data_IF_194724759571
#
_entry.id   IF_194724759571
#
_cell.length_a   1.000
_cell.length_b   1.000
_cell.length_c   1.000
_cell.angle_alpha   90.00
_cell.angle_beta   90.00
_cell.angle_gamma   90.00
#
_symmetry.space_group_name_H-M   'P 1'
#
loop_
_entity.id
_entity.type
_entity.pdbx_description
1 polymer ?
#
# COMPACT_ATOMS: atom_id res chain seq x y z
N UNK A 1 -1.03 -5.58 -23.89
CA UNK A 1 -0.36 -4.38 -22.83
C UNK A 1 -1.60 -3.61 -22.26
N UNK A 2 -1.75 -3.88 -20.76
CA UNK A 2 -2.46 -2.75 -20.02
C UNK A 2 -1.66 -1.28 -20.04
N UNK A 3 -3.00 -0.81 -20.39
CA UNK A 3 -2.55 0.83 -20.72
C UNK A 3 -2.13 1.47 -18.94
N UNK A 4 -0.91 2.25 -18.97
CA UNK A 4 -0.05 2.44 -17.98
C UNK A 4 -1.39 3.85 -17.26
N UNK A 5 -1.90 4.45 -18.23
CA UNK A 5 -2.94 6.00 -17.66
C UNK A 5 -3.82 5.58 -17.20
N UNK A 6 -4.47 4.43 -16.84
CA UNK A 6 -5.65 3.96 -16.74
C UNK A 6 -5.58 3.76 -14.97
N UNK A 7 -5.90 2.03 -14.72
CA UNK A 7 -5.71 1.98 -13.58
C UNK A 7 -4.25 1.82 -13.12
N UNK A 8 -3.43 1.52 -13.54
CA UNK A 8 -1.95 1.55 -12.32
C UNK A 8 -1.51 3.14 -12.47
N UNK A 9 -1.67 4.09 -13.08
CA UNK A 9 -1.75 5.65 -12.80
C UNK A 9 -2.45 5.95 -11.44
N UNK A 10 -4.07 4.81 -11.24
CA UNK A 10 -4.70 5.56 -10.23
C UNK A 10 -4.14 4.42 -8.86
N UNK A 11 -4.03 3.48 -9.33
CA UNK A 11 -3.15 3.00 -7.69
C UNK A 11 -1.28 3.24 -7.50
N UNK A 12 -0.83 3.77 -8.56
CA UNK A 12 0.17 5.02 -7.72
C UNK A 12 -0.39 6.20 -7.22
N UNK A 13 -1.41 6.74 -7.45
CA UNK A 13 -1.88 7.90 -6.68
C UNK A 13 -2.37 7.88 -5.55
N UNK A 14 -2.67 6.27 -5.50
CA UNK A 14 -3.31 5.89 -4.39
C UNK A 14 -2.77 5.62 -2.85
N UNK A 15 -1.30 5.12 -3.41
CA UNK A 15 -0.20 4.52 -2.68
C UNK A 15 0.37 5.89 -2.47
N UNK A 16 0.87 6.75 -3.21
CA UNK A 16 1.33 7.73 -2.69
C UNK A 16 0.68 8.77 -1.62
N UNK A 17 -0.76 8.71 -2.14
CA UNK A 17 -1.81 9.28 -0.79
C UNK A 17 -1.98 8.54 0.52
N UNK A 18 -1.80 7.31 0.45
CA UNK A 18 -1.39 6.48 1.53
C UNK A 18 -0.12 6.66 2.51
N UNK A 19 1.13 6.95 1.73
CA UNK A 19 2.02 7.39 2.10
C UNK A 19 1.91 8.68 2.87
N UNK A 20 1.33 9.74 2.34
CA UNK A 20 0.95 11.18 3.07
C UNK A 20 0.32 10.58 4.56
N UNK A 21 -1.01 10.26 4.36
CA UNK A 21 -1.64 9.74 5.24
C UNK A 21 -1.33 8.95 6.89
N UNK A 22 -0.07 7.88 6.48
CA UNK A 22 0.58 7.20 7.16
C UNK A 22 1.23 8.05 7.94
N UNK A 23 2.27 9.07 7.46
CA UNK A 23 3.21 10.27 8.10
C UNK A 23 2.22 11.51 8.97
N UNK A 24 0.86 11.37 8.43
CA UNK A 24 -0.23 12.35 9.05
C UNK A 24 -0.33 11.18 10.04
N UNK A 25 -0.60 10.57 10.17
CA UNK A 25 -1.25 9.46 11.41
C UNK A 25 0.38 9.62 12.64
N UNK A 26 1.46 9.65 12.03
CA UNK A 26 3.08 9.42 12.78
C UNK A 26 2.77 10.67 13.62
N UNK A 27 2.80 11.64 13.09
CA UNK A 27 2.75 13.53 13.39
C UNK A 27 1.63 13.07 14.76
N UNK A 28 0.22 13.31 14.41
CA UNK A 28 -0.77 12.95 15.39
C UNK A 28 -0.44 12.19 16.32
N UNK A 29 0.39 11.38 16.42
CA UNK A 29 0.63 10.14 17.70
C UNK A 29 1.94 10.98 18.59
N UNK A 30 2.77 11.65 17.88
CA UNK A 30 3.80 12.53 18.38
C UNK A 30 3.53 13.66 18.89
N UNK A 31 2.07 14.33 18.77
CA UNK A 31 1.28 15.39 19.08
C UNK A 31 0.51 14.83 20.12
N UNK A 32 0.42 13.68 20.45
CA UNK A 32 -1.10 13.17 21.08
C UNK A 32 -2.21 13.28 20.77
N UNK A 33 -2.76 13.87 19.47
CA UNK A 33 -3.61 13.98 18.90
C UNK A 33 -4.68 12.57 18.23
N UNK A 34 -5.05 11.88 18.95
CA UNK A 34 -5.45 10.57 19.16
C UNK A 34 -6.50 11.15 18.44
N UNK A 35 -7.59 11.78 18.10
CA UNK A 35 -8.72 11.70 17.17
C UNK A 35 -8.19 11.62 15.81
N UNK A 36 -7.39 12.47 15.47
CA UNK A 36 -6.49 12.63 14.14
C UNK A 36 -5.77 11.43 13.77
N UNK A 37 -5.28 10.52 14.76
CA UNK A 37 -4.09 9.23 14.48
C UNK A 37 -5.60 8.25 13.98
N UNK A 38 -6.61 8.45 14.63
CA UNK A 38 -7.76 7.44 14.30
C UNK A 38 -7.91 7.36 12.98
N UNK A 39 -8.13 8.69 12.72
CA UNK A 39 -8.79 9.14 11.00
C UNK A 39 -8.03 8.92 9.86
N UNK A 40 -6.61 9.49 10.16
CA UNK A 40 -5.41 9.27 9.61
C UNK A 40 -4.91 7.85 9.02
N UNK A 41 -5.11 6.79 10.37
CA UNK A 41 -4.32 5.46 9.60
C UNK A 41 -5.40 4.81 9.29
N UNK A 42 -7.16 4.70 9.76
CA UNK A 42 -7.97 4.18 9.13
C UNK A 42 -8.13 5.02 7.53
N UNK A 43 -7.65 5.88 7.14
CA UNK A 43 -7.74 6.28 6.02
C UNK A 43 -6.15 5.51 4.78
N UNK A 44 -5.33 5.59 5.70
CA UNK A 44 -4.35 4.67 5.19
C UNK A 44 -4.91 3.36 4.86
N UNK A 45 -5.38 2.48 5.77
CA UNK A 45 -6.19 1.11 5.57
C UNK A 45 -6.90 1.36 4.74
N UNK A 46 -7.75 2.46 4.42
CA UNK A 46 -8.69 2.16 3.31
C UNK A 46 -8.05 1.97 2.56
N UNK A 47 -7.30 3.08 1.60
CA UNK A 47 -6.72 3.27 0.78
C UNK A 47 -5.62 2.03 0.33
N UNK A 48 -5.02 1.18 1.44
CA UNK A 48 -4.37 0.24 0.86
C UNK A 48 -5.13 -0.82 0.55
N UNK A 49 -6.52 -1.37 0.71
CA UNK A 49 -7.86 -1.88 1.04
C UNK A 49 -8.30 -1.95 -0.63
N UNK A 50 -8.40 -0.13 -1.08
CA UNK A 50 -8.37 0.11 -2.50
C UNK A 50 -7.85 -0.46 -3.43
N UNK A 51 -6.18 -0.27 -3.36
CA UNK A 51 -5.08 -0.49 -4.04
C UNK A 51 -5.41 -2.06 -4.02
N UNK A 52 -6.18 -3.14 -3.22
CA UNK A 52 -5.80 -4.03 -3.09
C UNK A 52 -6.94 -4.64 -4.28
N UNK A 53 -8.01 -3.88 -3.95
CA UNK A 53 -9.33 -4.20 -4.96
C UNK A 53 -9.13 -3.52 -6.48
N UNK A 54 -8.07 -2.83 -6.76
CA UNK A 54 -8.24 -2.33 -7.94
C UNK A 54 -7.00 -3.12 -8.80
N UNK A 55 -5.96 -3.69 -7.90
CA UNK A 55 -4.95 -5.13 -8.57
C UNK A 55 -5.69 -5.75 -8.78
N UNK A 56 -6.60 -6.73 -8.14
CA UNK A 56 -7.48 -7.51 -8.26
C UNK A 56 -8.66 -7.55 -9.36
N UNK A 57 -9.02 -6.14 -9.39
CA UNK A 57 -9.61 -6.25 -10.71
C UNK A 57 -9.15 -6.31 -11.82
N UNK A 58 -7.69 -5.05 -12.11
CA UNK A 58 -6.97 -5.37 -13.11
C UNK A 58 -6.14 -6.74 -14.09
N UNK A 59 -6.42 -8.10 -12.72
CA UNK A 59 -5.88 -9.40 -12.74
C UNK A 59 -7.07 -9.96 -13.70
N UNK A 60 -8.27 -9.44 -12.88
CA UNK A 60 -9.30 -10.27 -13.48
C UNK A 60 -9.72 -9.63 -14.85
N UNK A 61 -9.50 -8.45 -15.53
CA UNK A 61 -9.40 -8.08 -16.77
C UNK A 61 -8.75 -8.04 -17.77
N UNK A 62 -7.09 -8.31 -17.30
CA UNK A 62 -5.53 -8.65 -17.78
C UNK A 62 -6.24 -9.86 -19.22
N UNK A 63 -5.85 -9.45 -20.33
CA UNK A 63 -6.02 -10.19 -21.52
C UNK A 63 -5.21 -11.59 -21.99
N UNK A 64 -4.20 -11.92 -20.50
CA UNK A 64 -2.87 -12.17 -20.17
C UNK A 64 -3.17 -13.20 -19.00
N UNK A 65 -2.35 -14.33 -18.99
CA UNK A 65 -1.95 -14.74 -17.43
C UNK A 65 -0.60 -15.14 -17.81
N UNK A 66 -0.45 -15.69 -16.19
CA UNK A 66 0.71 -16.32 -15.68
C UNK A 66 1.64 -17.19 -16.70
N UNK A 67 0.58 -17.96 -17.26
CA UNK A 67 1.19 -19.08 -18.32
C UNK A 67 1.81 -18.99 -19.83
N UNK A 68 1.49 -17.33 -19.87
CA UNK A 68 1.49 -16.70 -21.22
C UNK A 68 2.88 -16.21 -21.46
N UNK A 69 3.59 -16.95 -21.13
CA UNK A 69 5.91 -16.95 -21.52
C UNK A 69 6.13 -16.18 -20.38
N UNK A 70 7.42 -15.44 -21.01
CA UNK A 70 7.69 -14.82 -20.04
C UNK A 70 7.68 -13.73 -19.65
N UNK A 71 6.63 -12.70 -20.48
CA UNK A 71 6.22 -11.42 -20.08
C UNK A 71 5.26 -11.90 -18.88
N UNK A 72 3.82 -12.54 -19.20
CA UNK A 72 2.95 -13.10 -18.26
C UNK A 72 3.60 -13.59 -16.75
N UNK A 73 4.71 -14.55 -16.79
CA UNK A 73 5.17 -14.98 -15.66
C UNK A 73 5.94 -14.11 -14.92
N UNK A 74 6.59 -13.09 -15.34
CA UNK A 74 7.52 -11.79 -14.91
C UNK A 74 6.22 -10.58 -13.95
N UNK A 75 5.16 -10.68 -14.65
CA UNK A 75 4.55 -9.77 -14.75
C UNK A 75 3.55 -9.73 -13.32
N UNK A 76 3.07 -10.95 -13.54
CA UNK A 76 2.22 -11.92 -11.98
C UNK A 76 2.98 -11.81 -11.19
N UNK A 77 4.23 -12.62 -11.39
CA UNK A 77 5.02 -12.57 -10.23
C UNK A 77 5.68 -11.50 -9.28
N UNK A 78 5.79 -10.19 -10.05
CA UNK A 78 6.68 -9.29 -9.73
C UNK A 78 5.60 -8.65 -8.74
N UNK A 79 4.62 -8.06 -9.86
CA UNK A 79 3.30 -7.54 -9.52
C UNK A 79 2.47 -8.00 -7.88
N UNK A 80 3.07 -9.75 -7.67
CA UNK A 80 1.57 -10.50 -7.22
C UNK A 80 2.30 -10.56 -5.96
N UNK A 81 3.56 -10.64 -5.90
CA UNK A 81 4.43 -10.41 -4.56
C UNK A 81 4.42 -9.50 -3.91
N UNK A 82 4.20 -8.33 -4.77
CA UNK A 82 4.25 -7.09 -3.83
C UNK A 82 2.86 -6.76 -3.36
N UNK A 83 1.76 -7.13 -4.29
CA UNK A 83 0.50 -7.05 -4.05
C UNK A 83 -0.02 -8.55 -2.73
N UNK A 84 1.21 -9.49 -2.36
CA UNK A 84 1.19 -9.29 -1.10
C UNK A 84 1.75 -8.94 -0.13
N UNK A 85 2.90 -8.15 0.22
CA UNK A 85 3.42 -7.17 0.39
C UNK A 85 2.43 -6.02 1.25
N UNK A 86 1.76 -5.76 -0.09
CA UNK A 86 0.79 -4.80 0.50
C UNK A 86 -0.68 -5.51 1.45
N UNK A 87 -1.15 -6.34 1.17
CA UNK A 87 -2.09 -7.09 2.01
C UNK A 87 -1.42 -7.08 3.71
N UNK A 88 0.16 -7.69 4.09
CA UNK A 88 0.74 -7.99 4.83
C UNK A 88 0.87 -6.39 5.91
N UNK A 89 1.35 -5.43 5.04
CA UNK A 89 1.45 -3.80 5.14
C UNK A 89 -0.21 -3.33 5.98
N UNK A 90 -1.02 -3.69 4.91
CA UNK A 90 -2.67 -3.15 5.52
C UNK A 90 -2.80 -3.86 7.03
N UNK A 91 -2.56 -5.39 6.92
CA UNK A 91 -2.91 -5.49 8.16
C UNK A 91 -2.16 -5.53 9.61
N UNK A 92 -0.63 -4.84 9.02
CA UNK A 92 0.11 -4.37 10.19
C UNK A 92 -0.51 -3.06 10.92
N UNK A 93 -0.74 -2.61 9.74
CA UNK A 93 -1.30 -1.00 10.14
C UNK A 93 -2.80 -1.35 10.65
N UNK A 94 -3.76 -1.97 10.43
CA UNK A 94 -4.77 -2.92 11.02
C UNK A 94 -4.53 -2.63 12.72
N UNK A 95 -3.89 -3.61 12.68
CA UNK A 95 -3.64 -3.81 14.12
C UNK A 95 -2.61 -2.71 15.24
N UNK A 96 -1.93 -2.14 14.34
CA UNK A 96 -1.76 -0.57 14.54
C UNK A 96 -3.00 -0.06 15.46
N UNK A 97 -4.01 0.08 14.38
CA UNK A 97 -4.95 1.05 14.44
C UNK A 97 -5.62 0.04 15.87
N UNK A 98 -6.23 -0.56 15.77
CA UNK A 98 -6.36 -1.70 16.94
C UNK A 98 -6.06 -1.40 18.36
N UNK A 99 -4.62 -0.86 18.42
CA UNK A 99 -3.85 -1.06 19.50
C UNK A 99 -3.88 0.60 19.96
N UNK A 100 -3.98 1.14 18.83
CA UNK A 100 -4.39 3.30 19.11
C UNK A 100 -5.36 3.01 20.09
N UNK A 101 -6.94 2.34 19.45
CA UNK A 101 -7.97 2.67 19.97
C UNK A 101 -7.84 2.20 21.26
N UNK A 102 -7.06 1.23 21.86
CA UNK A 102 -6.88 0.43 23.20
C UNK A 102 -6.14 1.54 23.73
N UNK A 103 -5.28 2.58 23.85
CA UNK A 103 -4.72 3.20 24.30
C UNK A 103 -3.35 2.65 24.43
N UNK A 104 -2.93 1.41 23.52
CA UNK A 104 -1.71 1.19 23.98
C UNK A 104 -0.12 1.61 23.16
N UNK A 105 -0.37 2.85 23.02
CA UNK A 105 0.62 3.94 22.03
C UNK A 105 0.66 5.09 23.56
N UNK A 106 2.50 5.55 23.20
CA UNK A 106 2.32 6.61 23.95
C UNK A 106 2.91 7.46 22.81
N UNK A 107 3.08 9.14 22.66
CA UNK A 107 3.84 10.02 22.51
C UNK A 107 5.08 9.82 21.84
N UNK A 108 5.63 9.14 22.88
CA UNK A 108 6.96 8.55 23.19
C UNK A 108 7.45 7.28 22.57
N UNK A 109 6.27 5.94 22.86
CA UNK A 109 6.99 4.74 22.70
C UNK A 109 5.94 4.01 21.56
N UNK A 110 5.96 3.94 20.32
CA UNK A 110 5.33 3.62 19.36
C UNK A 110 6.04 2.76 18.47
N UNK A 111 7.43 2.18 19.07
CA UNK A 111 7.80 1.91 17.73
C UNK A 111 7.28 0.78 17.18
N UNK A 112 5.83 -0.16 17.38
CA UNK A 112 5.34 -0.86 16.95
C UNK A 112 4.43 -0.40 15.55
N UNK A 113 4.37 1.32 15.75
CA UNK A 113 3.49 1.83 14.46
C UNK A 113 4.68 2.29 13.72
N UNK A 114 6.05 2.45 14.39
CA UNK A 114 7.06 3.35 13.38
C UNK A 114 7.60 1.76 12.16
N UNK A 115 7.49 0.73 12.84
CA UNK A 115 7.91 -0.54 12.11
C UNK A 115 7.47 -0.46 11.03
N UNK A 116 5.87 -0.18 11.21
CA UNK A 116 4.24 -0.51 10.43
C UNK A 116 4.77 0.44 9.43
N UNK A 117 4.79 1.42 9.24
CA UNK A 117 5.04 3.10 8.77
C UNK A 117 7.02 2.78 8.10
N UNK A 118 7.37 2.12 8.23
CA UNK A 118 8.98 1.77 7.40
C UNK A 118 8.67 0.91 6.28
N UNK A 119 7.81 0.13 6.97
CA UNK A 119 7.10 -1.06 5.71
C UNK A 119 6.44 -0.58 4.90
N UNK A 120 5.32 0.15 5.24
CA UNK A 120 4.38 0.59 4.44
C UNK A 120 5.00 1.60 2.92
N UNK A 121 6.25 2.35 3.49
CA UNK A 121 6.70 3.20 2.57
C UNK A 121 8.20 2.44 1.53
N UNK A 122 8.03 1.33 2.29
CA UNK A 122 8.87 -0.09 1.75
C UNK A 122 7.87 -0.14 0.50
N UNK A 123 6.46 -0.75 1.10
CA UNK A 123 5.81 -1.20 -0.33
C UNK A 123 5.93 -0.17 -1.39
N UNK A 124 5.31 1.07 -0.77
CA UNK A 124 5.49 2.34 -1.95
C UNK A 124 6.46 2.81 -2.88
N UNK A 125 7.67 2.17 -2.11
CA UNK A 125 8.52 2.67 -3.29
C UNK A 125 8.93 1.62 -4.61
N UNK A 126 8.58 0.39 -3.68
CA UNK A 126 8.83 -1.05 -4.59
C UNK A 126 7.23 -0.82 -6.13
N UNK A 127 6.29 -0.40 -5.37
CA UNK A 127 5.68 0.20 -6.28
C UNK A 127 5.51 0.79 -7.64
N UNK A 128 6.66 1.71 -7.00
CA UNK A 128 7.35 2.98 -7.95
C UNK A 128 8.06 2.54 -8.96
N UNK A 129 8.74 1.33 -8.38
CA UNK A 129 10.00 0.54 -9.38
C UNK A 129 8.78 -0.26 -10.75
N UNK A 130 8.12 -1.37 -10.03
CA UNK A 130 7.18 -2.19 -10.59
C UNK A 130 6.53 -0.98 -12.00
N UNK A 131 5.63 0.07 -11.20
CA UNK A 131 5.07 0.79 -12.32
C UNK A 131 5.85 0.99 -13.70
N UNK A 132 7.44 2.05 -13.05
CA UNK A 132 8.13 2.62 -14.14
C UNK A 132 8.75 1.56 -15.47
N UNK A 133 9.18 -0.02 -14.52
CA UNK A 133 9.47 -1.17 -15.13
C UNK A 133 9.06 -1.62 -16.06
N UNK A 134 7.75 -2.17 -15.66
CA UNK A 134 6.65 -3.36 -16.20
C UNK A 134 5.70 -2.61 -16.79
N UNK A 135 4.95 -1.50 -15.88
CA UNK A 135 4.23 -0.89 -16.89
C UNK A 135 3.85 0.12 -17.74
N UNK A 136 5.19 0.71 -17.81
CA UNK A 136 5.13 2.13 -18.49
C UNK A 136 6.81 1.81 -19.61
N UNK A 137 8.03 1.14 -19.01
CA UNK A 137 8.75 0.94 -19.84
C UNK A 137 8.68 -0.29 -20.79
N UNK A 138 8.25 -1.37 -20.34
CA UNK A 138 7.97 -2.62 -20.47
C UNK A 138 6.93 -2.98 -21.42
N UNK A 139 6.04 -1.88 -21.75
CA UNK A 139 4.79 -2.22 -22.29
C UNK A 139 4.91 -1.73 -23.41
#
# INVERSE_FOLDING_TARGET
PLDPFTVPLLNTAVLLASGVTVTWAHHSIMEGERKQTIQSLALTILLGGYFTFLQALEYYEAPFTIADGVYGSTFFVATGFHGLHVLIGTSFLAVCLLRQINYHFTTEHHFGFEAAAWYWHFVDVVWLFLYISIYWWGS
#
